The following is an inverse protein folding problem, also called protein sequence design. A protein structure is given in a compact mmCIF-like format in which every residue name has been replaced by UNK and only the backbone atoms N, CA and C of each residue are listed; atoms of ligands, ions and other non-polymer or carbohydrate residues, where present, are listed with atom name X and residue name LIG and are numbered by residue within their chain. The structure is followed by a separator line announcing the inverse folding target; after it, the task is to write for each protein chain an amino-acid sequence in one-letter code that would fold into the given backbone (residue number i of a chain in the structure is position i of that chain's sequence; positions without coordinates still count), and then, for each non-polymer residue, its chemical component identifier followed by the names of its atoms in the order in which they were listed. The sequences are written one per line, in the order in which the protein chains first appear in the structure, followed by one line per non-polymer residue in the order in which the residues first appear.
data_IF_582742331586
#
_entry.id   IF_582742331586
#
_cell.length_a   1.000
_cell.length_b   1.000
_cell.length_c   1.000
_cell.angle_alpha   90.00
_cell.angle_beta   90.00
_cell.angle_gamma   90.00
#
_symmetry.space_group_name_H-M   'P 1'
#
loop_
_entity.id
_entity.type
_entity.pdbx_description
1 polymer ?
#
# COMPACT_ATOMS: atom_id res chain seq x y z
N UNK A 1 -25.11 -3.99 -4.24
CA UNK A 1 -25.70 -3.01 -3.39
C UNK A 1 -26.20 -4.00 -2.01
N UNK A 2 -26.37 -5.70 -2.01
CA UNK A 2 -26.37 -6.45 -1.35
C UNK A 2 -25.35 -6.92 -0.20
N UNK A 3 -24.15 -6.24 -1.01
CA UNK A 3 -23.02 -6.90 0.09
C UNK A 3 -22.91 -6.02 1.01
N UNK A 4 -22.76 -4.63 0.66
CA UNK A 4 -22.51 -3.52 1.91
C UNK A 4 -23.43 -3.97 2.77
N UNK A 5 -24.56 -4.08 2.60
CA UNK A 5 -25.72 -4.68 3.84
C UNK A 5 -25.22 -5.44 4.55
N UNK A 6 -24.76 -6.22 3.78
CA UNK A 6 -24.15 -7.73 4.79
C UNK A 6 -23.26 -7.75 5.77
N UNK A 7 -21.74 -6.99 5.13
CA UNK A 7 -20.78 -6.59 6.12
C UNK A 7 -20.90 -5.99 7.03
N UNK A 8 -22.15 -4.68 7.00
CA UNK A 8 -22.06 -3.68 8.28
C UNK A 8 -23.20 -4.82 9.46
N UNK A 9 -23.99 -5.88 8.94
CA UNK A 9 -24.91 -6.61 9.38
C UNK A 9 -23.87 -7.40 10.45
N UNK A 10 -23.18 -8.57 9.71
CA UNK A 10 -22.02 -9.15 9.93
C UNK A 10 -20.88 -8.59 11.58
N UNK A 11 -20.47 -7.51 10.80
CA UNK A 11 -19.49 -6.04 11.80
C UNK A 11 -20.59 -6.03 13.22
N UNK A 12 -21.93 -5.95 13.52
CA UNK A 12 -22.62 -5.31 14.55
C UNK A 12 -23.01 -6.68 15.36
N UNK A 13 -22.99 -7.92 14.17
CA UNK A 13 -23.09 -8.97 15.00
C UNK A 13 -21.90 -9.38 15.82
N UNK A 14 -20.48 -9.50 15.42
CA UNK A 14 -19.40 -10.25 16.12
C UNK A 14 -19.38 -8.23 17.04
N UNK A 15 -19.41 -7.11 16.58
CA UNK A 15 -19.54 -6.58 17.93
C UNK A 15 -20.50 -6.85 19.73
N UNK A 16 -21.54 -7.35 18.98
CA UNK A 16 -22.47 -7.88 20.20
C UNK A 16 -22.08 -9.06 20.80
N UNK A 17 -21.57 -9.80 20.02
CA UNK A 17 -20.71 -10.97 20.74
C UNK A 17 -19.95 -10.98 22.18
N UNK A 18 -20.80 -12.12 23.26
CA UNK A 18 -19.68 -11.93 24.11
C UNK A 18 -18.15 -12.69 24.18
N UNK A 19 -17.59 -12.51 23.42
CA UNK A 19 -16.14 -13.41 23.03
C UNK A 19 -16.41 -12.36 21.59
N UNK A 20 -15.05 -11.33 21.90
CA UNK A 20 -14.77 -10.61 20.01
C UNK A 20 -14.18 -11.50 19.61
N UNK A 21 -14.65 -11.92 18.13
CA UNK A 21 -14.37 -12.23 17.08
C UNK A 21 -13.54 -11.56 15.97
N UNK A 22 -12.31 -12.39 15.94
CA UNK A 22 -11.34 -11.65 14.92
C UNK A 22 -11.80 -11.87 13.28
N UNK A 23 -11.81 -11.05 12.13
CA UNK A 23 -11.92 -11.08 10.69
C UNK A 23 -10.76 -11.54 10.02
N UNK A 24 -11.46 -12.82 9.11
CA UNK A 24 -10.42 -13.22 8.59
C UNK A 24 -10.58 -12.77 7.00
N UNK A 25 -9.94 -11.96 6.18
CA UNK A 25 -10.43 -11.64 4.62
C UNK A 25 -9.71 -12.60 4.03
N UNK A 26 -10.94 -14.20 3.44
CA UNK A 26 -10.19 -15.51 2.74
C UNK A 26 -9.70 -14.65 1.12
N UNK A 27 -10.19 -14.02 0.40
CA UNK A 27 -9.62 -13.35 -0.45
C UNK A 27 -10.01 -11.67 -0.68
N UNK A 28 -8.83 -11.17 -1.62
CA UNK A 28 -9.13 -9.82 -1.76
C UNK A 28 -8.24 -9.66 -2.78
N UNK A 29 -8.77 -8.49 -3.54
CA UNK A 29 -7.82 -7.82 -4.68
C UNK A 29 -8.57 -7.04 -6.00
N UNK A 30 -8.13 -6.02 -6.61
CA UNK A 30 -8.16 -5.23 -7.98
C UNK A 30 -8.67 -6.57 -8.53
N UNK A 31 -9.60 -6.74 -9.13
CA UNK A 31 -10.31 -8.12 -10.15
C UNK A 31 -11.16 -6.53 -11.31
N UNK A 32 -9.73 -6.55 -12.53
CA UNK A 32 -10.42 -6.16 -13.68
C UNK A 32 -11.79 -7.11 -14.52
N UNK A 33 -12.93 -6.27 -14.91
CA UNK A 33 -13.79 -7.31 -15.75
C UNK A 33 -13.14 -8.24 -16.93
N UNK A 34 -12.01 -7.83 -17.86
CA UNK A 34 -11.59 -8.32 -18.61
C UNK A 34 -11.23 -9.39 -17.90
N UNK A 35 -10.31 -10.11 -16.84
CA UNK A 35 -9.75 -11.12 -16.38
C UNK A 35 -11.11 -12.41 -16.69
N UNK A 36 -12.41 -12.28 -16.39
CA UNK A 36 -13.03 -13.19 -16.55
C UNK A 36 -13.02 -13.90 -18.12
N UNK A 37 -12.89 -13.02 -19.21
CA UNK A 37 -13.04 -13.80 -20.11
C UNK A 37 -11.21 -13.96 -21.01
N UNK A 38 -10.37 -13.60 -20.35
CA UNK A 38 -8.90 -14.19 -19.86
C UNK A 38 -8.65 -15.66 -20.38
N UNK A 39 -7.38 -15.68 -21.48
CA UNK A 39 -7.17 -17.10 -21.53
C UNK A 39 -5.55 -17.09 -21.42
N UNK A 40 -5.28 -17.63 -20.54
CA UNK A 40 -6.03 -18.42 -19.09
C UNK A 40 -6.87 -17.57 -18.81
N UNK A 41 -7.94 -18.76 -17.99
CA UNK A 41 -9.15 -17.48 -17.43
C UNK A 41 -8.52 -17.09 -16.09
N UNK A 42 -9.23 -15.57 -15.82
CA UNK A 42 -8.81 -15.09 -14.45
C UNK A 42 -7.37 -14.75 -14.48
N UNK A 43 -6.73 -14.93 -15.96
CA UNK A 43 -5.25 -13.65 -16.47
C UNK A 43 -5.46 -12.44 -15.96
N UNK A 44 -4.65 -11.60 -15.40
CA UNK A 44 -4.26 -10.24 -15.30
C UNK A 44 -3.51 -9.70 -15.34
N UNK A 45 -2.97 -8.64 -16.48
CA UNK A 45 -1.76 -8.14 -16.59
C UNK A 45 -1.73 -6.87 -15.06
N UNK A 46 -1.12 -7.00 -13.72
CA UNK A 46 -0.73 -6.02 -13.00
C UNK A 46 -0.19 -4.54 -13.17
N UNK A 47 -0.26 -3.90 -13.20
CA UNK A 47 0.13 -2.41 -13.85
C UNK A 47 0.46 -1.59 -12.51
N UNK A 48 0.20 0.09 -12.36
CA UNK A 48 0.14 0.72 -11.35
C UNK A 48 -1.09 0.72 -10.64
N UNK A 49 -2.09 0.70 -11.56
CA UNK A 49 -3.72 1.02 -10.46
C UNK A 49 -3.88 -0.40 -9.80
N UNK A 50 -3.50 -1.58 -10.47
CA UNK A 50 -3.22 -2.58 -9.46
C UNK A 50 -2.45 -2.54 -8.09
N UNK A 51 -1.03 -1.70 -8.23
CA UNK A 51 -0.30 -1.34 -7.47
C UNK A 51 -0.86 -0.26 -6.38
N UNK A 52 -1.67 0.45 -7.15
CA UNK A 52 -2.00 1.90 -5.93
C UNK A 52 -3.30 0.83 -5.30
N UNK A 53 -4.16 0.13 -5.77
CA UNK A 53 -5.25 -0.28 -5.27
C UNK A 53 -4.99 -1.33 -4.02
N UNK A 54 -4.15 -2.22 -4.57
CA UNK A 54 -3.13 -2.94 -3.37
C UNK A 54 -3.13 -2.17 -1.98
N UNK A 55 -1.75 -1.21 -2.56
CA UNK A 55 -1.34 -0.11 -1.36
C UNK A 55 -2.35 0.10 -0.44
N UNK A 56 -3.30 0.79 -1.39
CA UNK A 56 -4.59 1.69 -0.31
C UNK A 56 -5.85 0.31 0.81
N UNK A 57 -5.89 -0.89 -0.09
CA UNK A 57 -6.38 -2.15 0.47
C UNK A 57 -5.19 -2.56 2.26
N UNK A 58 -4.34 -2.76 1.72
CA UNK A 58 -3.01 -2.90 2.95
C UNK A 58 -3.17 -1.51 3.92
N UNK A 59 -3.70 -0.07 4.08
CA UNK A 59 -3.45 0.69 4.55
C UNK A 59 -4.66 0.38 5.52
N UNK A 60 -5.88 -0.12 4.34
CA UNK A 60 -7.40 -0.15 5.32
C UNK A 60 -7.47 -1.17 6.29
N UNK A 61 -6.36 -2.70 6.12
CA UNK A 61 -6.52 -3.30 6.79
C UNK A 61 -5.37 -3.00 7.91
N UNK A 62 -4.36 -2.56 7.80
CA UNK A 62 -3.55 -1.77 8.96
C UNK A 62 -3.81 -1.06 9.85
N UNK A 63 -5.44 -0.02 9.29
CA UNK A 63 -5.86 0.95 10.28
C UNK A 63 -7.29 -0.15 11.21
N UNK A 64 -7.46 -1.16 10.58
CA UNK A 64 -8.40 -2.06 11.18
C UNK A 64 -8.20 -3.41 11.73
N UNK A 65 -6.45 -3.38 12.35
CA UNK A 65 -6.50 -4.66 12.88
C UNK A 65 -6.91 -5.11 14.64
N UNK A 66 -7.47 -3.93 14.83
CA UNK A 66 -8.27 -4.60 15.86
C UNK A 66 -9.14 -5.30 15.71
N UNK A 67 -9.51 -5.63 14.44
CA UNK A 67 -10.99 -6.56 13.92
C UNK A 67 -10.04 -7.09 12.91
N UNK A 68 -9.47 -6.80 11.81
CA UNK A 68 -9.06 -7.36 10.62
C UNK A 68 -7.44 -8.40 11.43
N UNK A 69 -7.51 -9.82 11.89
CA UNK A 69 -6.81 -11.04 11.95
C UNK A 69 -5.44 -11.11 10.48
N UNK A 70 -6.47 -11.29 9.26
CA UNK A 70 -5.41 -11.93 8.29
C UNK A 70 -6.14 -11.72 6.90
N UNK A 71 -5.83 -11.01 6.10
CA UNK A 71 -6.32 -10.78 5.20
C UNK A 71 -5.29 -11.06 3.92
N UNK A 72 -5.95 -12.36 2.85
CA UNK A 72 -5.20 -13.25 1.76
C UNK A 72 -5.46 -12.45 0.88
N UNK A 73 -4.41 -12.15 -0.21
CA UNK A 73 -4.72 -12.18 -1.78
C UNK A 73 -5.08 -12.59 -2.54
N UNK A 74 -5.62 -12.24 -3.22
CA UNK A 74 -6.29 -13.35 -4.70
C UNK A 74 -6.01 -12.93 -6.07
N UNK A 75 -4.87 -13.86 -6.33
CA UNK A 75 -4.32 -14.92 -5.57
C UNK A 75 -2.36 -14.70 -6.17
N UNK A 76 -1.76 -15.32 -5.32
CA UNK A 76 -0.42 -15.49 -5.23
C UNK A 76 0.51 -15.58 -6.75
N UNK A 77 -0.43 -16.55 -7.58
CA UNK A 77 0.24 -16.49 -8.97
C UNK A 77 -0.38 -17.00 -9.93
N UNK A 78 -0.51 -16.01 -10.59
CA UNK A 78 -0.75 -16.17 -12.50
C UNK A 78 -2.42 -15.78 -12.83
N UNK A 79 -2.90 -15.25 -11.33
CA UNK A 79 -4.51 -14.96 -10.97
C UNK A 79 -4.78 -13.38 -11.15
N UNK A 80 -5.51 -13.24 -11.33
CA UNK A 80 -6.10 -11.79 -11.19
C UNK A 80 -5.09 -10.75 -10.22
N UNK A 81 -5.28 -10.10 -9.10
CA UNK A 81 -4.33 -9.06 -8.37
C UNK A 81 -3.12 -10.26 -7.99
N UNK A 82 -2.10 -10.73 -8.94
CA UNK A 82 -0.99 -11.90 -8.31
C UNK A 82 0.27 -11.22 -8.16
N UNK A 83 1.15 -11.69 -6.96
CA UNK A 83 2.28 -11.29 -6.67
C UNK A 83 3.12 -11.63 -8.14
N UNK A 84 3.28 -12.80 -8.32
CA UNK A 84 3.75 -13.60 -9.38
C UNK A 84 3.45 -13.92 -10.93
N UNK A 85 3.87 -13.64 -12.00
CA UNK A 85 3.23 -14.33 -12.94
C UNK A 85 5.11 -15.44 -13.45
N UNK A 86 4.15 -16.32 -14.08
CA UNK A 86 5.34 -17.47 -14.61
C UNK A 86 4.85 -17.49 -16.59
N UNK A 87 5.56 -17.60 -16.99
CA UNK A 87 5.69 -17.45 -18.11
C UNK A 87 7.02 -18.78 -19.12
N UNK A 88 7.12 -20.39 -19.36
CA UNK A 88 7.66 -20.80 -19.37
C UNK A 88 8.71 -20.96 -17.81
N UNK A 89 10.03 -20.56 -18.06
CA UNK A 89 11.08 -20.71 -17.19
C UNK A 89 11.05 -19.04 -16.45
N UNK A 90 10.72 -18.59 -17.04
CA UNK A 90 10.76 -16.79 -16.06
C UNK A 90 9.15 -17.52 -15.18
N UNK A 91 9.91 -16.22 -14.35
CA UNK A 91 9.38 -15.80 -12.82
C UNK A 91 9.43 -14.28 -12.97
N UNK A 92 7.96 -13.82 -12.82
CA UNK A 92 8.39 -12.35 -12.98
C UNK A 92 7.17 -11.49 -11.92
N UNK A 93 8.32 -10.65 -11.30
CA UNK A 93 7.48 -10.03 -9.72
C UNK A 93 6.68 -8.94 -10.53
N UNK A 94 5.61 -9.01 -10.34
CA UNK A 94 4.45 -8.02 -10.73
C UNK A 94 4.77 -6.70 -9.63
N UNK A 95 3.84 -4.91 -10.04
CA UNK A 95 3.95 -3.69 -9.24
C UNK A 95 3.65 -4.99 -7.95
N UNK A 96 2.36 -5.43 -7.64
CA UNK A 96 1.38 -5.92 -6.26
C UNK A 96 2.86 -6.48 -5.76
N UNK A 97 3.39 -7.67 -5.88
CA UNK A 97 4.79 -7.63 -5.30
C UNK A 97 5.69 -7.03 -4.55
N UNK A 98 6.23 -5.74 -5.87
CA UNK A 98 6.57 -4.80 -4.89
C UNK A 98 6.08 -4.16 -3.69
N UNK A 99 4.67 -3.74 -3.79
CA UNK A 99 3.96 -2.96 -2.60
C UNK A 99 3.86 -3.77 -1.73
N UNK A 100 3.72 -5.28 -1.50
CA UNK A 100 3.90 -6.27 -0.21
C UNK A 100 5.06 -6.23 0.47
N UNK A 101 6.52 -6.62 -0.57
CA UNK A 101 7.65 -5.99 0.05
C UNK A 101 8.08 -4.90 0.53
N UNK A 102 7.29 -3.72 0.34
CA UNK A 102 7.47 -2.18 0.90
C UNK A 102 7.00 -2.31 2.07
N UNK A 103 5.57 -3.18 1.92
CA UNK A 103 4.76 -2.92 3.63
C UNK A 103 4.83 -3.47 4.55
N UNK A 104 6.15 -4.93 4.30
CA UNK A 104 6.31 -5.90 5.83
C UNK A 104 6.69 -5.01 6.53
N UNK A 105 7.14 -3.80 6.82
CA UNK A 105 7.73 -3.03 7.69
C UNK A 105 6.73 -2.84 8.67
N UNK A 106 5.40 -2.42 8.20
CA UNK A 106 4.40 -2.50 9.31
C UNK A 106 3.71 -3.57 9.86
N UNK A 107 4.49 -5.12 9.64
CA UNK A 107 4.20 -6.03 10.72
C UNK A 107 4.74 -6.04 11.70
N UNK A 108 3.73 -6.36 12.84
CA UNK A 108 4.41 -6.35 14.38
C UNK A 108 4.44 -4.78 15.09
N UNK A 109 4.04 -3.71 14.27
CA UNK A 109 4.18 -2.17 14.41
C UNK A 109 2.78 -1.65 14.88
N UNK A 110 2.82 -0.88 15.61
CA UNK A 110 1.83 0.13 15.54
C UNK A 110 1.43 1.16 15.01
N UNK A 111 -0.06 1.34 14.54
CA UNK A 111 -0.62 2.20 13.62
C UNK A 111 -0.34 3.50 15.03
N UNK A 112 0.15 4.96 13.86
CA UNK A 112 0.15 6.08 14.60
C UNK A 112 -0.70 7.07 14.05
N UNK A 113 -1.48 7.93 14.80
CA UNK A 113 -2.60 8.90 14.44
C UNK A 113 -1.94 10.06 14.33
N UNK A 114 -2.35 10.89 13.27
CA UNK A 114 -1.83 12.08 12.30
C UNK A 114 -3.21 12.64 12.23
N UNK A 115 -3.06 14.04 12.03
CA UNK A 115 -3.68 15.34 11.50
C UNK A 115 -3.52 15.50 9.96
N UNK A 116 -4.90 15.46 9.33
CA UNK A 116 -4.67 15.85 7.65
C UNK A 116 -4.94 17.44 7.52
N UNK A 117 -4.26 18.87 7.81
CA UNK A 117 -4.95 19.68 7.48
C UNK A 117 -5.31 20.48 6.49
N UNK A 118 -4.56 19.85 5.44
CA UNK A 118 -5.04 20.28 4.38
C UNK A 118 -5.33 18.65 3.10
N UNK A 119 -6.56 18.45 3.69
CA UNK A 119 -6.50 16.45 2.89
C UNK A 119 -6.71 17.16 1.18
N UNK A 120 -5.86 16.33 0.62
CA UNK A 120 -5.89 16.26 -0.64
C UNK A 120 -6.66 14.91 -0.72
N UNK A 121 -7.60 14.67 -1.48
CA UNK A 121 -8.77 13.19 -1.82
C UNK A 121 -8.08 12.46 -2.64
N UNK A 122 -6.90 12.65 -3.10
CA UNK A 122 -6.05 11.90 -4.48
C UNK A 122 -4.82 11.44 -3.58
N UNK A 123 -4.29 11.78 -2.59
CA UNK A 123 -3.43 11.38 -1.65
C UNK A 123 -4.13 10.86 -0.37
N UNK A 124 -3.33 9.37 0.08
CA UNK A 124 -3.41 8.73 0.98
C UNK A 124 -2.11 8.37 2.12
N UNK A 125 -2.59 8.48 2.94
CA UNK A 125 -1.44 8.42 3.97
C UNK A 125 -1.65 7.31 5.41
N UNK A 126 -0.48 6.83 5.89
CA UNK A 126 -1.03 5.87 6.83
C UNK A 126 0.53 5.88 7.49
N UNK A 127 0.69 5.68 8.94
CA UNK A 127 1.57 5.57 9.56
C UNK A 127 1.63 4.68 10.46
N UNK A 128 3.04 4.06 10.54
CA UNK A 128 2.88 3.03 11.77
C UNK A 128 4.18 3.42 12.73
N UNK A 129 4.48 3.05 13.64
CA UNK A 129 5.60 2.87 14.58
C UNK A 129 6.46 1.17 14.76
N UNK A 130 7.80 1.26 15.10
CA UNK A 130 8.42 -0.09 15.66
C UNK A 130 9.65 0.60 16.19
N UNK A 131 9.21 -0.49 17.41
CA UNK A 131 10.72 0.88 18.32
C UNK A 131 10.70 2.55 18.26
N UNK A 132 11.84 2.71 17.75
CA UNK A 132 12.10 4.18 17.64
C UNK A 132 11.89 4.39 15.61
N UNK A 133 11.28 3.22 14.78
CA UNK A 133 11.65 3.52 13.23
C UNK A 133 10.09 3.83 13.68
N UNK A 134 9.84 5.11 12.21
CA UNK A 134 8.41 5.51 11.94
C UNK A 134 8.47 5.33 10.31
N UNK A 135 7.59 4.37 10.28
CA UNK A 135 7.02 4.05 8.36
C UNK A 135 5.67 5.01 8.20
N UNK A 136 5.77 5.90 6.96
CA UNK A 136 4.85 6.69 6.52
C UNK A 136 4.75 5.90 5.48
N UNK A 137 3.40 5.24 5.10
CA UNK A 137 3.45 5.34 3.55
C UNK A 137 2.56 6.52 2.50
N UNK A 138 2.75 6.73 1.76
CA UNK A 138 2.36 7.69 1.01
C UNK A 138 1.79 7.23 -0.11
N UNK A 139 0.52 7.29 -0.82
CA UNK A 139 -0.13 7.27 -2.05
C UNK A 139 -1.04 7.57 -2.89
N UNK A 140 -0.30 8.78 -4.41
CA UNK A 140 -0.95 9.50 -4.97
C UNK A 140 -1.52 8.53 -5.70
N UNK A 141 -2.99 8.52 -5.43
CA UNK A 141 -3.82 8.08 -6.96
C UNK A 141 -4.30 8.89 -8.25
N UNK A 142 -3.77 10.31 -8.16
CA UNK A 142 -3.88 10.87 -9.49
C UNK A 142 -3.14 10.00 -10.50
N UNK A 143 -3.55 9.82 -11.43
CA UNK A 143 -3.02 9.37 -12.59
C UNK A 143 -2.18 10.32 -13.51
N UNK A 144 -2.29 11.58 -13.04
CA UNK A 144 -1.77 12.37 -14.01
C UNK A 144 -0.43 13.76 -13.29
N UNK A 145 -1.03 13.89 -12.16
CA UNK A 145 -0.47 14.85 -11.12
C UNK A 145 0.14 14.22 -10.35
N UNK A 146 1.79 14.82 -10.11
CA UNK A 146 2.62 14.75 -9.02
C UNK A 146 1.80 15.66 -7.97
N UNK A 147 1.56 14.99 -6.74
CA UNK A 147 1.22 15.80 -5.06
C UNK A 147 3.11 16.30 -4.58
N UNK A 148 2.38 17.25 -3.59
CA UNK A 148 3.15 17.78 -3.14
C UNK A 148 2.83 17.46 -1.69
N UNK A 149 3.45 17.01 -0.70
CA UNK A 149 3.25 17.00 0.83
C UNK A 149 4.04 17.85 2.14
N UNK A 150 3.86 17.90 3.23
CA UNK A 150 3.84 18.35 4.27
C UNK A 150 4.03 17.48 4.95
N UNK A 151 5.17 16.98 6.05
CA UNK A 151 4.98 15.78 7.07
C UNK A 151 5.33 16.72 8.20
N UNK A 152 4.59 16.87 8.91
CA UNK A 152 5.48 17.67 10.26
C UNK A 152 5.02 16.89 11.40
N UNK A 153 6.00 16.88 12.52
CA UNK A 153 6.38 16.07 13.53
C UNK A 153 6.31 16.96 14.48
N UNK A 154 5.86 16.34 15.76
CA UNK A 154 6.30 17.06 17.31
C UNK A 154 7.34 17.33 17.97
N UNK A 155 8.57 15.90 17.22
CA UNK A 155 9.81 16.10 17.10
C UNK A 155 10.14 15.73 16.14
N UNK A 156 11.22 16.47 15.26
CA UNK A 156 11.59 16.14 14.00
C UNK A 156 12.31 14.98 13.93
N UNK A 157 12.26 13.98 13.46
CA UNK A 157 12.99 12.46 13.35
C UNK A 157 14.10 12.91 12.46
N UNK A 158 15.14 11.95 12.12
CA UNK A 158 15.71 11.94 11.38
C UNK A 158 15.44 10.93 10.00
N UNK A 159 15.12 11.55 8.91
CA UNK A 159 15.37 10.84 7.92
C UNK A 159 16.26 9.60 7.53
N UNK A 160 15.69 8.00 7.58
CA UNK A 160 16.72 7.14 6.99
C UNK A 160 16.70 6.71 5.39
N UNK A 161 15.73 6.33 4.85
CA UNK A 161 15.61 5.80 3.32
C UNK A 161 13.78 6.29 3.00
N UNK A 162 13.84 6.34 1.95
CA UNK A 162 12.55 5.85 1.07
C UNK A 162 12.48 5.17 -0.04
N UNK A 163 11.12 4.79 -0.11
CA UNK A 163 11.12 3.69 -1.34
C UNK A 163 9.89 4.07 -2.02
N UNK A 164 10.43 4.05 -3.52
CA UNK A 164 9.06 4.55 -4.57
C UNK A 164 9.01 3.31 -5.28
N UNK A 165 7.71 3.40 -5.63
CA UNK A 165 7.10 2.56 -6.90
C UNK A 165 5.99 3.49 -7.61
N UNK A 166 6.35 3.59 -8.81
CA UNK A 166 5.87 4.12 -9.82
C UNK A 166 6.44 4.07 -11.54
N UNK A 167 5.60 4.37 -12.71
CA UNK A 167 5.86 4.69 -14.09
C UNK A 167 5.61 5.61 -14.52
N UNK A 168 6.19 5.83 -15.56
CA UNK A 168 6.06 7.17 -16.06
C UNK A 168 4.87 7.03 -17.26
N UNK A 169 4.16 5.47 -17.13
CA UNK A 169 2.97 5.24 -17.46
C UNK A 169 2.38 4.16 -16.83
N UNK A 170 1.32 4.91 -16.03
CA UNK A 170 0.69 3.87 -15.21
C UNK A 170 0.08 2.48 -16.06
N UNK A 171 0.17 2.46 -17.16
CA UNK A 171 -0.51 0.94 -17.75
C UNK A 171 0.66 0.01 -18.31
N UNK A 172 2.16 0.37 -17.70
CA UNK A 172 3.49 -0.12 -17.94
C UNK A 172 3.09 -1.81 -17.09
N UNK A 173 3.35 -2.67 -17.60
CA UNK A 173 3.26 -4.01 -16.75
C UNK A 173 4.74 -4.86 -17.18
N UNK A 174 5.09 -6.04 -15.97
CA UNK A 174 5.93 -6.96 -16.34
C UNK A 174 5.90 -7.69 -16.90
N UNK A 175 6.70 -8.11 -17.68
CA UNK A 175 6.43 -8.97 -18.56
C UNK A 175 7.83 -10.08 -18.62
N UNK A 176 7.98 -11.29 -19.49
CA UNK A 176 9.25 -11.78 -19.55
C UNK A 176 10.10 -11.29 -20.74
N UNK A 177 9.82 -10.26 -21.09
CA UNK A 177 10.90 -9.93 -21.97
C UNK A 177 11.26 -8.37 -21.25
N UNK A 178 10.41 -7.94 -20.58
CA UNK A 178 10.62 -6.68 -19.45
C UNK A 178 10.27 -7.10 -17.97
N UNK A 179 10.96 -7.45 -17.58
CA UNK A 179 10.57 -8.05 -16.11
C UNK A 179 10.59 -7.19 -14.90
N UNK A 180 11.36 -6.00 -15.19
CA UNK A 180 11.47 -4.89 -14.06
C UNK A 180 11.50 -3.47 -14.80
N UNK A 181 10.30 -3.54 -16.03
CA UNK A 181 10.32 -2.30 -16.65
C UNK A 181 9.47 -1.28 -15.59
N UNK A 182 8.45 -2.02 -14.18
CA UNK A 182 8.35 -1.22 -13.46
C UNK A 182 8.68 -1.90 -12.20
N UNK A 183 9.64 -1.35 -11.40
CA UNK A 183 10.12 -2.16 -9.61
C UNK A 183 10.09 -0.88 -8.85
N UNK A 184 10.05 -1.54 -7.76
CA UNK A 184 10.41 -0.26 -6.19
C UNK A 184 11.83 0.06 -6.63
N UNK A 185 11.77 1.58 -6.56
CA UNK A 185 13.41 1.76 -6.19
C UNK A 185 13.41 2.83 -5.19
N UNK A 186 14.89 3.31 -4.85
CA UNK A 186 14.63 4.16 -3.65
C UNK A 186 14.29 5.61 -3.97
N UNK A 187 13.65 5.73 -3.00
CA UNK A 187 13.28 7.45 -3.34
C UNK A 187 14.02 8.44 -2.83
N UNK A 188 13.41 9.79 -3.32
CA UNK A 188 13.86 10.90 -2.97
C UNK A 188 14.01 11.17 -1.41
N UNK A 189 14.87 11.52 -1.09
CA UNK A 189 14.74 12.45 -0.06
C UNK A 189 14.22 13.56 0.25
N UNK A 190 13.50 13.38 1.42
CA UNK A 190 12.51 14.69 1.75
C UNK A 190 13.20 15.72 1.95
N UNK A 191 12.76 17.37 1.40
CA UNK A 191 14.00 18.21 1.86
C UNK A 191 12.93 18.79 3.37
N UNK A 192 14.17 18.60 4.13
CA UNK A 192 13.91 19.25 5.83
C UNK A 192 13.39 20.57 5.75
N UNK A 193 12.82 20.96 6.48
CA UNK A 193 12.30 22.56 6.98
C UNK A 193 11.70 22.80 7.99
N UNK A 194 13.05 23.34 8.92
CA UNK A 194 12.78 23.15 10.48
C UNK A 194 12.53 21.56 10.54
N UNK A 195 11.12 22.00 11.32
CA UNK A 195 10.21 20.65 12.00
C UNK A 195 9.57 20.08 11.18
N UNK A 196 9.07 20.14 9.84
CA UNK A 196 8.68 19.32 8.71
C UNK A 196 9.95 18.70 7.92
N UNK A 197 9.33 18.10 6.90
CA UNK A 197 9.68 17.37 5.56
C UNK A 197 8.78 17.83 4.32
N UNK A 198 9.52 17.97 3.42
CA UNK A 198 8.52 18.12 2.12
C UNK A 198 8.93 16.86 1.17
N UNK A 199 8.10 16.41 0.75
CA UNK A 199 7.67 15.18 -0.04
C UNK A 199 6.98 15.21 -1.73
N UNK A 200 7.54 15.36 -2.57
CA UNK A 200 6.96 15.38 -3.83
C UNK A 200 6.40 13.45 -3.99
N UNK A 201 5.43 13.50 -4.44
CA UNK A 201 4.95 12.69 -5.25
C UNK A 201 4.65 12.04 -6.64
N UNK A 202 5.34 11.40 -6.95
CA UNK A 202 4.68 11.06 -8.92
C UNK A 202 3.49 10.88 -9.19
N UNK A 203 2.71 10.99 -9.73
CA UNK A 203 1.25 10.55 -10.54
C UNK A 203 1.05 9.27 -10.38
N UNK A 204 0.39 8.20 -9.57
CA UNK A 204 0.08 6.81 -9.34
C UNK A 204 0.88 6.30 -9.06
N UNK A 205 1.75 6.71 -7.37
CA UNK A 205 2.62 5.94 -6.76
C UNK A 205 2.53 5.80 -5.33
N UNK A 206 3.17 4.81 -5.07
CA UNK A 206 3.37 3.94 -4.04
C UNK A 206 4.48 4.46 -3.17
N UNK A 207 4.67 5.08 -2.12
CA UNK A 207 6.25 5.54 -1.43
C UNK A 207 5.56 5.25 0.11
N UNK A 208 7.24 4.33 0.65
CA UNK A 208 7.25 4.10 2.31
C UNK A 208 8.42 4.92 2.27
N UNK A 209 8.42 5.96 3.40
CA UNK A 209 9.54 6.91 3.92
C UNK A 209 9.68 6.21 5.46
N UNK A 210 10.12 5.90 5.71
CA UNK A 210 11.16 5.41 6.88
C UNK A 210 11.95 6.28 7.58
N UNK A 211 11.40 6.79 8.67
CA UNK A 211 12.58 7.94 9.78
C UNK A 211 12.77 7.24 10.98
N UNK A 212 13.50 7.43 11.83
CA UNK A 212 14.19 7.21 13.24
C UNK A 212 14.02 8.61 14.35
N UNK A 213 13.50 7.73 15.47
CA UNK A 213 13.14 9.20 16.59
C UNK A 213 14.67 9.49 17.01
N UNK A 214 14.69 10.61 17.04
CA UNK A 214 16.13 11.12 17.83
C UNK A 214 16.08 10.88 19.49
N UNK A 215 17.04 10.63 19.76
CA UNK A 215 17.16 10.19 21.52
C UNK A 215 17.20 11.75 22.16
N UNK A 216 16.27 12.04 22.69
CA UNK A 216 16.34 13.33 23.72
C UNK A 216 17.45 13.32 24.32
N UNK A 217 18.59 14.22 24.35
CA UNK A 217 19.23 14.41 25.15
C UNK A 217 18.58 14.44 26.98
N UNK A 218 18.99 13.96 27.63
CA UNK A 218 17.75 14.10 29.03
C UNK A 218 19.01 15.12 29.73
#
# INVERSE_FOLDING_TARGET
LQSRGLGDVYKRQFQAAPRKCELIVGEWGNWHSSAFNARPALYQQCTMRDAVTTALTLDIFHRNTGDVRMACVAQSVNVLNSLFLTDGEHCILTPNYDVFDMYQVHQGAYTLGFEEKNKDPEVCIFASIKNDDIYVNLVNTSYSESKKIELKFKQCPEFVEAKTLYSQDPQNYNDAKHPNRVRCKEGKAPAREKDSFQIALPAASVSVYHFRKTETEK
#
